data_IF_674747234949
#
_entry.id   IF_674747234949
#
_cell.length_a   1.000
_cell.length_b   1.000
_cell.length_c   1.000
_cell.angle_alpha   90.00
_cell.angle_beta   90.00
_cell.angle_gamma   90.00
#
_symmetry.space_group_name_H-M   'P 1'
#
loop_
_entity.id
_entity.type
_entity.pdbx_description
1 polymer ?
#
# COMPACT_ATOMS: atom_id res chain seq x y z
N UNK A 1 -26.34 4.22 -14.45
CA UNK A 1 -25.91 3.18 -13.99
C UNK A 1 -26.37 2.31 -15.01
N UNK A 2 -25.50 1.45 -15.47
CA UNK A 2 -26.61 0.32 -16.13
C UNK A 2 -26.42 -1.16 -15.67
N UNK A 3 -27.60 -1.14 -15.43
CA UNK A 3 -28.48 -2.52 -14.83
C UNK A 3 -27.80 -3.64 -14.90
N UNK A 4 -27.07 -4.09 -13.65
CA UNK A 4 -26.20 -5.23 -13.49
C UNK A 4 -27.07 -6.51 -13.56
N UNK A 5 -27.21 -7.55 -13.99
CA UNK A 5 -27.96 -8.60 -13.35
C UNK A 5 -27.22 -9.62 -12.12
N UNK A 6 -28.24 -10.42 -11.53
CA UNK A 6 -27.36 -11.27 -10.74
C UNK A 6 -26.64 -12.08 -11.24
N UNK A 7 -26.89 -12.52 -12.53
CA UNK A 7 -26.00 -13.89 -13.27
C UNK A 7 -24.50 -12.62 -13.79
N UNK A 8 -24.94 -11.78 -14.15
CA UNK A 8 -23.40 -11.07 -14.49
C UNK A 8 -22.43 -10.57 -13.51
N UNK A 9 -23.17 -10.31 -12.32
CA UNK A 9 -22.63 -9.73 -11.42
C UNK A 9 -22.03 -10.41 -10.88
N UNK A 10 -22.35 -12.22 -10.61
CA UNK A 10 -21.76 -13.60 -10.19
C UNK A 10 -20.43 -13.27 -10.98
N UNK A 11 -20.72 -13.60 -12.48
CA UNK A 11 -19.28 -13.89 -13.40
C UNK A 11 -18.74 -12.75 -13.22
N UNK A 12 -18.83 -11.82 -12.77
CA UNK A 12 -17.45 -10.34 -12.79
C UNK A 12 -16.97 -10.75 -11.28
N UNK A 13 -17.35 -11.19 -10.34
CA UNK A 13 -17.08 -11.22 -9.27
C UNK A 13 -16.04 -12.81 -9.27
N UNK A 14 -16.33 -13.47 -9.63
CA UNK A 14 -16.21 -15.14 -10.07
C UNK A 14 -14.51 -14.83 -11.05
N UNK A 15 -14.78 -14.10 -11.68
CA UNK A 15 -13.77 -13.79 -12.95
C UNK A 15 -12.45 -13.05 -12.24
N UNK A 16 -12.62 -12.13 -11.16
CA UNK A 16 -11.94 -11.54 -10.28
C UNK A 16 -11.35 -12.61 -9.01
N UNK A 17 -11.93 -13.66 -8.48
CA UNK A 17 -11.33 -14.74 -8.31
C UNK A 17 -10.50 -15.21 -8.35
N UNK A 18 -10.90 -15.54 -9.92
CA UNK A 18 -9.91 -16.40 -10.36
C UNK A 18 -8.06 -15.58 -11.09
N UNK A 19 -8.71 -14.47 -11.70
CA UNK A 19 -7.00 -13.54 -11.36
C UNK A 19 -6.48 -13.83 -10.56
N UNK A 20 -7.11 -13.16 -9.48
CA UNK A 20 -6.31 -13.48 -8.08
C UNK A 20 -5.50 -14.75 -7.86
N UNK A 21 -6.50 -15.65 -7.64
CA UNK A 21 -6.02 -16.68 -7.46
C UNK A 21 -5.22 -17.12 -8.31
N UNK A 22 -4.94 -16.98 -9.28
CA UNK A 22 -4.02 -17.70 -10.68
C UNK A 22 -2.58 -16.21 -10.88
N UNK A 23 -2.99 -14.95 -10.26
CA UNK A 23 -1.59 -14.55 -9.73
C UNK A 23 -0.92 -14.76 -8.39
N UNK A 24 -1.78 -15.29 -7.30
CA UNK A 24 -0.95 -16.28 -6.62
C UNK A 24 -0.23 -17.34 -7.05
N UNK A 25 -0.75 -18.38 -7.37
CA UNK A 25 -0.73 -19.65 -8.10
C UNK A 25 0.30 -19.50 -8.94
N UNK A 26 0.83 -18.36 -9.96
CA UNK A 26 1.92 -18.26 -11.16
C UNK A 26 3.09 -17.43 -10.68
N UNK A 27 2.85 -16.57 -9.21
CA UNK A 27 4.01 -15.57 -8.71
C UNK A 27 3.81 -14.49 -9.37
N UNK A 28 2.50 -13.58 -9.71
CA UNK A 28 2.68 -13.03 -11.17
C UNK A 28 2.01 -11.32 -10.04
N UNK A 29 3.26 -10.93 -9.64
CA UNK A 29 3.09 -10.17 -9.04
C UNK A 29 2.54 -8.34 -9.79
N UNK A 30 2.68 -8.57 -10.81
CA UNK A 30 2.45 -7.65 -12.21
C UNK A 30 0.55 -7.37 -11.80
N UNK A 31 0.06 -8.58 -12.40
CA UNK A 31 -1.73 -9.03 -12.10
C UNK A 31 -2.03 -8.80 -10.71
N UNK A 32 -1.36 -8.93 -9.78
CA UNK A 32 -1.97 -8.91 -8.55
C UNK A 32 -1.63 -7.69 -8.13
N UNK A 33 -0.91 -6.52 -8.13
CA UNK A 33 -0.75 -5.50 -8.09
C UNK A 33 -1.95 -4.75 -8.62
N UNK A 34 -2.50 -4.50 -9.81
CA UNK A 34 -3.90 -4.26 -10.27
C UNK A 34 -5.26 -4.31 -9.83
N UNK A 35 -4.57 -5.95 -9.28
CA UNK A 35 -6.47 -6.09 -8.63
C UNK A 35 -6.24 -5.21 -6.96
N UNK A 36 -5.34 -5.11 -6.35
CA UNK A 36 -5.05 -4.84 -5.22
C UNK A 36 -5.11 -3.17 -5.13
N UNK A 37 -5.10 -2.30 -6.29
CA UNK A 37 -5.17 -0.85 -6.58
C UNK A 37 -6.64 -0.48 -5.84
N UNK A 38 -7.18 -0.25 -5.22
CA UNK A 38 -8.37 0.26 -5.31
C UNK A 38 -8.61 1.82 -5.47
N UNK A 39 -7.67 2.69 -5.11
CA UNK A 39 -8.23 3.41 -5.11
C UNK A 39 -7.74 4.08 -6.88
N UNK A 40 -7.18 3.24 -8.19
CA UNK A 40 -6.81 3.93 -9.02
C UNK A 40 -8.08 4.46 -9.67
N UNK A 41 -9.05 4.39 -9.88
CA UNK A 41 -10.49 4.20 -10.64
C UNK A 41 -10.65 2.98 -11.75
N UNK A 42 -9.53 2.10 -11.68
CA UNK A 42 -9.52 1.25 -12.78
C UNK A 42 -10.94 0.73 -13.20
N UNK A 43 -11.56 0.72 -14.58
CA UNK A 43 -12.93 0.30 -14.82
C UNK A 43 -13.17 -1.32 -14.71
N UNK A 44 -12.64 -1.96 -14.24
CA UNK A 44 -12.27 -3.78 -14.05
C UNK A 44 -12.65 -3.43 -12.54
N UNK A 45 -11.98 -3.01 -11.03
CA UNK A 45 -12.51 -2.42 -10.12
C UNK A 45 -14.03 -2.11 -10.37
N UNK A 46 -14.49 -0.95 -10.59
CA UNK A 46 -15.36 -0.24 -10.56
C UNK A 46 -16.41 -1.22 -10.77
N UNK A 47 -16.24 -1.68 -12.12
CA UNK A 47 -17.04 -2.89 -12.58
C UNK A 47 -17.32 -4.01 -11.38
N UNK A 48 -16.28 -4.38 -10.68
CA UNK A 48 -16.32 -5.94 -9.41
C UNK A 48 -17.12 -4.93 -8.53
N UNK A 49 -16.50 -3.86 -8.06
CA UNK A 49 -17.78 -2.75 -6.90
C UNK A 49 -19.27 -2.73 -7.04
N UNK A 50 -19.25 -2.39 -8.37
CA UNK A 50 -20.81 -2.33 -8.99
C UNK A 50 -21.54 -3.82 -9.06
N UNK A 51 -20.91 -5.13 -9.29
CA UNK A 51 -21.00 -5.94 -9.20
C UNK A 51 -21.40 -6.61 -7.26
N UNK A 52 -20.26 -6.23 -6.53
CA UNK A 52 -20.78 -6.45 -5.37
C UNK A 52 -21.68 -5.62 -4.31
N UNK A 53 -22.22 -4.90 -4.88
CA UNK A 53 -22.93 -3.97 -4.23
C UNK A 53 -24.34 -4.50 -4.89
N UNK A 54 -24.74 -5.28 -5.87
CA UNK A 54 -25.91 -6.22 -6.39
C UNK A 54 -26.05 -7.83 -5.66
N UNK A 55 -24.35 -8.48 -5.53
CA UNK A 55 -24.15 -9.36 -5.25
C UNK A 55 -24.09 -9.57 -3.72
N UNK A 56 -24.74 -9.41 -2.59
CA UNK A 56 -24.22 -9.24 -1.03
C UNK A 56 -23.72 -10.70 -0.27
N UNK A 57 -23.68 -11.51 -1.50
CA UNK A 57 -23.49 -12.99 -0.78
C UNK A 57 -22.31 -13.27 -1.69
N UNK A 58 -21.09 -12.37 -1.79
CA UNK A 58 -19.97 -12.53 -2.86
C UNK A 58 -19.01 -13.36 -1.65
N UNK A 59 -19.34 -13.74 -0.24
CA UNK A 59 -18.25 -14.39 1.36
C UNK A 59 -18.76 -15.90 0.59
N UNK A 60 -20.26 -16.36 0.06
CA UNK A 60 -20.69 -17.60 0.03
C UNK A 60 -19.72 -18.03 -1.14
N UNK A 61 -19.49 -17.84 -2.08
CA UNK A 61 -18.28 -17.79 -3.38
C UNK A 61 -17.27 -18.39 -2.44
N UNK A 62 -16.82 -17.39 -1.68
CA UNK A 62 -15.51 -17.71 -1.21
C UNK A 62 -15.49 -19.07 -0.86
N UNK A 63 -16.58 -19.53 0.05
CA UNK A 63 -16.43 -20.46 0.86
C UNK A 63 -16.82 -21.65 0.10
N UNK A 64 -17.09 -21.73 -1.35
CA UNK A 64 -17.84 -22.96 -2.53
C UNK A 64 -15.96 -23.16 -2.86
N UNK A 65 -15.82 -22.75 -3.04
CA UNK A 65 -13.94 -23.20 -4.20
C UNK A 65 -12.77 -23.06 -2.75
N UNK A 66 -12.22 -24.43 -2.51
CA UNK A 66 -10.79 -24.20 -1.26
C UNK A 66 -9.63 -23.52 -2.20
N UNK A 67 -9.76 -22.80 -3.78
CA UNK A 67 -9.00 -22.53 -4.41
C UNK A 67 -9.44 -20.91 -3.74
N UNK A 68 -10.49 -20.44 -3.20
CA UNK A 68 -10.71 -19.17 -2.70
C UNK A 68 -10.43 -18.99 -1.12
N UNK A 69 -10.93 -19.82 -0.56
CA UNK A 69 -10.99 -20.21 0.71
C UNK A 69 -9.30 -19.87 1.96
N UNK A 70 -8.50 -20.47 0.85
CA UNK A 70 -7.09 -20.21 1.56
C UNK A 70 -6.78 -18.79 1.31
N UNK A 71 -7.39 -18.03 0.84
CA UNK A 71 -6.90 -16.58 1.07
C UNK A 71 -8.05 -15.68 1.38
N UNK A 72 -9.31 -16.38 1.55
CA UNK A 72 -10.72 -15.37 1.84
C UNK A 72 -10.26 -14.23 3.23
N UNK A 73 -9.17 -14.20 3.64
CA UNK A 73 -8.98 -13.18 4.49
C UNK A 73 -8.36 -12.20 4.25
N UNK A 74 -7.41 -12.34 3.06
CA UNK A 74 -7.86 -10.92 2.34
C UNK A 74 -8.41 -10.81 1.24
N UNK A 75 -9.26 -12.00 0.55
CA UNK A 75 -10.09 -11.28 -0.27
C UNK A 75 -11.12 -11.21 0.08
N UNK A 76 -12.27 -11.30 1.15
CA UNK A 76 -13.00 -10.61 1.78
C UNK A 76 -13.20 -9.32 1.97
N UNK A 77 -12.28 -9.08 2.86
CA UNK A 77 -12.09 -7.40 3.25
C UNK A 77 -11.55 -6.28 2.32
N UNK A 78 -10.99 -7.12 1.11
CA UNK A 78 -10.85 -6.00 0.24
C UNK A 78 -12.26 -5.95 -0.58
N UNK A 79 -12.91 -7.12 -0.53
CA UNK A 79 -14.24 -6.63 -1.34
C UNK A 79 -14.96 -5.94 -0.50
N UNK A 80 -15.06 -5.74 0.57
CA UNK A 80 -15.72 -5.07 1.71
C UNK A 80 -15.17 -3.40 1.61
N UNK A 81 -13.80 -3.27 1.52
CA UNK A 81 -13.45 -1.98 0.96
C UNK A 81 -13.51 -1.69 -0.99
N UNK A 82 -14.00 -2.39 -1.77
CA UNK A 82 -13.80 -1.88 -2.74
C UNK A 82 -15.83 -1.26 -2.46
N UNK A 83 -16.37 -2.01 -2.26
CA UNK A 83 -17.74 -1.28 -2.10
C UNK A 83 -18.16 -0.39 -1.37
N UNK A 84 -17.11 -0.25 -0.01
CA UNK A 84 -17.52 1.11 0.82
C UNK A 84 -16.81 1.93 0.40
N UNK A 85 -15.59 2.12 -0.98
CA UNK A 85 -14.68 2.85 -1.59
C UNK A 85 -15.91 3.78 -2.41
N UNK A 86 -16.98 2.49 -3.43
CA UNK A 86 -17.34 2.78 -4.27
C UNK A 86 -18.89 3.28 -3.49
N UNK A 87 -19.38 3.55 -2.06
CA UNK A 87 -20.49 4.63 -1.56
C UNK A 87 -19.53 5.46 -1.33
N UNK A 88 -18.38 5.90 -1.12
CA UNK A 88 -17.82 7.16 -0.34
C UNK A 88 -17.89 6.69 0.89
N UNK A 89 -18.02 5.86 1.18
CA UNK A 89 -17.51 5.11 2.76
C UNK A 89 -16.20 5.21 3.31
N UNK A 90 -15.46 6.47 3.38
CA UNK A 90 -13.73 6.24 3.12
C UNK A 90 -13.51 5.63 4.79
N UNK A 91 -13.57 5.41 5.52
CA UNK A 91 -13.92 5.28 7.10
C UNK A 91 -13.67 3.56 7.00
N UNK A 92 -14.89 2.85 6.95
CA UNK A 92 -14.88 1.50 6.62
C UNK A 92 -14.17 0.72 5.43
N UNK A 93 -14.11 1.45 4.28
CA UNK A 93 -13.02 1.20 3.39
C UNK A 93 -11.54 0.77 4.19
N UNK A 94 -10.87 2.31 4.80
CA UNK A 94 -9.96 1.93 5.22
C UNK A 94 -9.78 1.09 6.29
N UNK A 95 -10.73 0.97 7.50
CA UNK A 95 -10.72 -0.49 7.98
C UNK A 95 -10.97 -2.22 8.00
N UNK A 96 -11.57 -1.63 6.39
CA UNK A 96 -11.47 -2.92 5.49
C UNK A 96 -10.50 -3.41 4.94
N UNK A 97 -9.73 -2.55 4.39
CA UNK A 97 -8.24 -2.33 3.65
C UNK A 97 -7.06 -2.98 4.95
N UNK A 98 -7.16 -2.33 5.54
CA UNK A 98 -6.18 -2.50 6.42
C UNK A 98 -6.40 -4.25 7.41
N UNK A 99 -7.82 -4.56 7.39
CA UNK A 99 -7.93 -5.86 7.59
C UNK A 99 -7.14 -6.95 6.27
N UNK A 100 -7.25 -6.64 5.25
CA UNK A 100 -6.87 -7.34 3.90
C UNK A 100 -5.32 -6.94 4.13
N UNK A 101 -4.28 -6.00 4.16
CA UNK A 101 -3.27 -5.29 4.03
C UNK A 101 -2.44 -6.36 5.02
N UNK A 102 -2.92 -6.34 6.26
CA UNK A 102 -2.85 -7.30 7.61
C UNK A 102 -2.27 -8.63 7.23
N UNK A 103 -3.80 -9.33 6.54
CA UNK A 103 -3.69 -10.84 6.32
C UNK A 103 -2.45 -10.82 5.19
N UNK A 104 -2.68 -10.06 4.31
CA UNK A 104 -1.41 -10.10 3.20
C UNK A 104 -0.39 -10.01 3.64
N UNK A 105 0.06 -9.75 4.81
CA UNK A 105 1.93 -9.22 5.24
C UNK A 105 2.18 -10.65 5.89
N UNK A 106 1.22 -11.41 6.54
CA UNK A 106 1.01 -12.54 7.13
C UNK A 106 1.60 -13.34 6.10
N UNK A 107 0.93 -13.67 5.00
CA UNK A 107 0.94 -14.49 3.95
C UNK A 107 2.64 -14.23 3.28
N UNK A 108 2.85 -12.92 3.34
CA UNK A 108 4.06 -12.36 2.45
C UNK A 108 5.57 -12.36 3.40
N UNK A 109 5.54 -12.69 5.05
CA UNK A 109 6.51 -13.17 5.40
C UNK A 109 6.64 -14.55 5.15
N UNK A 110 5.94 -15.63 4.53
CA UNK A 110 5.82 -16.53 4.69
C UNK A 110 6.81 -17.29 3.11
N UNK A 111 6.45 -16.07 2.22
CA UNK A 111 6.97 -16.53 0.55
C UNK A 111 8.77 -16.60 0.80
N UNK A 112 9.66 -16.78 0.13
CA UNK A 112 10.82 -16.83 0.14
C UNK A 112 11.16 -15.67 -0.74
N UNK A 113 10.57 -15.72 -2.01
CA UNK A 113 11.16 -14.61 -3.17
C UNK A 113 10.53 -13.36 -3.15
N UNK A 114 10.77 -12.61 -3.72
CA UNK A 114 10.45 -10.92 -3.65
C UNK A 114 9.44 -10.83 -4.94
N UNK A 115 9.17 -11.80 -5.37
CA UNK A 115 8.03 -11.77 -6.59
C UNK A 115 6.40 -10.78 -6.01
N UNK A 116 6.57 -10.78 -5.11
CA UNK A 116 5.01 -10.07 -4.57
C UNK A 116 5.32 -8.32 -3.99
N UNK A 117 6.70 -7.88 -4.32
CA UNK A 117 7.08 -6.73 -3.73
C UNK A 117 6.01 -5.41 -4.49
N UNK A 118 5.64 -6.04 -5.82
CA UNK A 118 5.20 -5.17 -6.15
C UNK A 118 3.43 -4.63 -5.60
N UNK A 119 2.83 -5.91 -5.28
CA UNK A 119 1.62 -6.00 -4.53
C UNK A 119 2.08 -5.13 -3.77
N UNK A 120 3.02 -5.28 -2.65
CA UNK A 120 3.26 -4.87 -1.49
C UNK A 120 3.07 -3.59 -1.82
N UNK A 121 3.53 -2.76 -2.74
CA UNK A 121 3.85 -1.81 -2.74
C UNK A 121 2.86 -0.48 -2.78
N UNK A 122 1.87 -1.30 -3.78
CA UNK A 122 0.47 -1.20 -3.87
C UNK A 122 -0.66 -0.96 -2.93
N UNK A 123 0.04 -1.78 -1.46
CA UNK A 123 -0.86 -1.95 -0.25
C UNK A 123 -0.43 -0.89 0.34
N UNK A 124 0.82 -0.52 0.66
CA UNK A 124 1.64 0.50 1.23
C UNK A 124 0.85 1.38 0.53
N UNK A 125 0.99 1.99 -0.76
CA UNK A 125 0.67 3.50 -1.00
C UNK A 125 -0.70 3.28 -0.90
N UNK A 126 -1.61 2.22 -0.69
CA UNK A 126 -3.42 2.29 -0.92
C UNK A 126 -3.90 2.24 0.72
N UNK A 127 -3.01 1.77 1.46
CA UNK A 127 -3.06 2.16 3.04
C UNK A 127 -2.84 3.32 3.47
N UNK A 128 -2.26 4.55 3.11
CA UNK A 128 -1.51 5.75 3.08
C UNK A 128 -2.40 6.77 2.80
N UNK A 129 -3.01 6.03 1.27
CA UNK A 129 -4.42 7.09 0.45
C UNK A 129 -5.55 7.15 1.31
N UNK A 130 -5.67 5.78 1.22
CA UNK A 130 -7.21 5.48 1.88
C UNK A 130 -7.10 6.39 3.39
N UNK A 131 -6.26 6.28 4.09
CA UNK A 131 -6.12 6.73 5.22
C UNK A 131 -6.12 8.45 5.48
N UNK A 132 -5.66 8.65 4.58
CA UNK A 132 -5.37 10.57 3.93
C UNK A 132 -6.90 10.69 3.72
N UNK A 133 -8.16 10.03 2.57
CA UNK A 133 -9.20 10.16 2.75
C UNK A 133 -10.24 10.17 3.89
N UNK A 134 -9.69 9.10 4.84
CA UNK A 134 -10.77 8.79 5.47
C UNK A 134 -10.37 9.94 6.45
N UNK A 135 -9.50 10.35 6.86
CA UNK A 135 -9.23 11.13 7.80
C UNK A 135 -9.85 12.62 7.20
N UNK A 136 -9.33 12.90 6.59
CA UNK A 136 -10.53 14.89 5.37
C UNK A 136 -11.79 14.54 5.52
N UNK A 137 -12.63 13.39 5.17
CA UNK A 137 -13.89 13.31 5.98
C UNK A 137 -13.99 13.31 7.78
N UNK A 138 -13.44 12.69 8.58
CA UNK A 138 -13.65 12.56 9.56
C UNK A 138 -13.29 14.25 10.20
N UNK A 139 -12.13 14.76 9.37
CA UNK A 139 -11.66 16.23 10.07
C UNK A 139 -12.87 17.31 9.47
N UNK A 140 -13.51 17.58 8.17
CA UNK A 140 -14.03 17.62 7.47
C UNK A 140 -15.61 17.75 8.35
N UNK A 141 -16.04 16.42 9.47
CA UNK A 141 -17.04 16.22 10.16
C UNK A 141 -16.99 16.74 11.53
N UNK A 142 -15.77 17.45 11.55
CA UNK A 142 -15.30 17.59 13.47
C UNK A 142 -15.39 16.24 13.96
N UNK A 143 -14.97 15.28 13.77
CA UNK A 143 -14.27 14.04 14.27
C UNK A 143 -12.48 14.08 14.27
N UNK A 144 -12.37 13.29 15.09
CA UNK A 144 -10.76 13.07 15.13
C UNK A 144 -10.12 12.35 14.05
N UNK A 145 -9.40 12.53 13.42
CA UNK A 145 -8.73 12.21 11.82
C UNK A 145 -7.75 11.16 12.54
N UNK A 146 -7.82 10.27 12.94
CA UNK A 146 -6.75 8.89 13.23
C UNK A 146 -6.09 7.87 12.49
N UNK A 147 -6.95 7.85 11.09
CA UNK A 147 -6.23 6.68 10.38
C UNK A 147 -5.42 6.68 10.03
N UNK A 148 -4.68 8.24 9.47
CA UNK A 148 -3.33 8.31 8.85
C UNK A 148 -2.26 7.96 9.57
N UNK A 149 -2.42 8.15 11.32
CA UNK A 149 -1.58 7.62 12.17
C UNK A 149 -1.36 5.77 12.33
N UNK A 150 -2.82 5.26 12.15
CA UNK A 150 -2.91 3.97 12.55
C UNK A 150 -2.17 3.29 11.04
N UNK A 151 -2.28 4.04 9.63
CA UNK A 151 -1.31 3.47 8.37
C UNK A 151 -0.21 3.40 8.96
N UNK A 152 0.36 4.71 9.79
CA UNK A 152 1.83 4.45 10.06
C UNK A 152 2.23 3.54 10.66
N UNK A 153 1.52 3.54 11.53
CA UNK A 153 1.68 2.10 12.53
C UNK A 153 2.00 0.77 11.56
N UNK A 154 1.32 0.53 10.71
CA UNK A 154 1.14 -0.77 9.63
C UNK A 154 2.16 -0.73 8.85
N UNK A 155 2.89 0.50 8.23
CA UNK A 155 3.95 0.87 7.44
C UNK A 155 4.70 0.74 8.06
N UNK A 156 5.23 0.38 9.49
CA UNK A 156 6.26 0.52 10.43
C UNK A 156 6.45 -1.22 10.33
N UNK A 157 5.50 -1.81 10.09
CA UNK A 157 5.19 -3.74 10.69
C UNK A 157 5.63 -3.97 9.33
N UNK A 158 5.29 -3.41 7.91
CA UNK A 158 5.80 -3.93 6.57
C UNK A 158 7.43 -3.28 6.81
N UNK A 159 7.83 -1.97 7.38
CA UNK A 159 9.24 -2.08 7.22
C UNK A 159 10.15 -2.92 7.96
N UNK A 160 9.72 -3.73 8.92
CA UNK A 160 10.24 -4.55 9.88
C UNK A 160 10.38 -6.34 8.66
N UNK A 161 9.51 -6.25 8.49
CA UNK A 161 9.07 -7.08 7.51
C UNK A 161 10.33 -7.34 6.12
N UNK A 162 10.26 -5.85 6.17
CA UNK A 162 11.66 -5.86 4.36
C UNK A 162 12.72 -5.66 5.23
N UNK A 163 13.15 -5.32 6.58
CA UNK A 163 14.16 -4.96 6.93
C UNK A 163 15.21 -6.60 7.53
N UNK A 164 15.24 -7.69 6.94
CA UNK A 164 15.05 -8.58 7.17
C UNK A 164 16.78 -9.08 5.93
N UNK A 165 17.61 -9.72 6.28
CA UNK A 165 18.35 -10.28 4.93
C UNK A 165 17.64 -11.15 4.12
N UNK A 166 17.84 -10.71 2.87
CA UNK A 166 17.05 -11.64 1.93
C UNK A 166 16.26 -10.33 0.58
N UNK A 167 16.22 -11.13 -0.48
CA UNK A 167 15.72 -10.22 -1.73
C UNK A 167 14.76 -9.17 -1.63
N UNK A 168 13.56 -9.18 -0.10
CA UNK A 168 13.18 -8.53 -0.46
C UNK A 168 13.23 -7.04 -0.04
N UNK A 169 14.51 -6.84 0.98
CA UNK A 169 15.35 -6.10 0.97
C UNK A 169 15.15 -4.54 1.02
N UNK A 170 14.90 -4.40 -0.75
CA UNK A 170 14.88 -3.46 -1.50
C UNK A 170 13.85 -2.51 -1.43
N UNK A 171 12.92 -3.36 -0.92
CA UNK A 171 11.05 -2.82 -0.86
C UNK A 171 11.37 -1.96 0.37
N UNK A 172 12.27 -2.12 1.49
CA UNK A 172 12.29 -1.10 2.67
C UNK A 172 12.37 0.48 1.87
N UNK A 173 13.64 0.95 1.13
CA UNK A 173 13.49 2.52 0.93
C UNK A 173 11.86 2.91 0.49
N UNK A 174 10.80 1.97 -0.23
CA UNK A 174 10.13 2.02 -0.66
C UNK A 174 9.08 2.67 -0.13
N UNK A 175 9.18 2.07 1.61
CA UNK A 175 8.06 1.91 2.52
C UNK A 175 8.58 3.22 3.23
N UNK A 176 10.09 3.29 3.11
CA UNK A 176 10.14 4.55 4.21
C UNK A 176 9.86 5.66 3.26
N UNK A 177 9.60 5.27 2.26
CA UNK A 177 9.47 6.53 1.48
C UNK A 177 7.52 7.05 1.69
N UNK A 178 7.25 6.01 1.92
CA UNK A 178 5.71 6.27 2.82
C UNK A 178 5.47 6.87 3.88
N UNK A 179 6.80 5.90 5.18
CA UNK A 179 6.77 6.65 6.16
C UNK A 179 6.78 8.12 6.23
N UNK A 180 7.99 8.47 5.62
CA UNK A 180 8.00 10.12 5.64
C UNK A 180 6.40 10.73 4.90
N UNK A 181 5.88 10.39 4.10
CA UNK A 181 5.00 10.89 3.61
C UNK A 181 3.87 10.94 4.85
N UNK A 182 3.99 10.32 5.77
CA UNK A 182 2.96 9.50 6.54
C UNK A 182 3.21 10.57 7.78
N UNK A 183 4.64 10.79 8.81
CA UNK A 183 5.31 11.82 9.37
C UNK A 183 5.05 12.77 9.14
N UNK A 184 5.29 13.49 7.96
CA UNK A 184 5.46 14.81 7.48
C UNK A 184 3.92 15.50 7.68
N UNK A 185 3.24 14.81 7.15
CA UNK A 185 2.04 15.12 7.34
C UNK A 185 0.97 15.02 8.64
N UNK A 186 1.40 14.42 10.06
CA UNK A 186 1.01 14.13 11.07
C UNK A 186 1.97 15.21 11.93
N UNK A 187 2.81 16.01 11.26
CA UNK A 187 3.71 16.52 11.98
C UNK A 187 4.57 15.96 12.86
N UNK A 188 5.00 14.49 13.03
CA UNK A 188 5.35 13.29 13.74
C UNK A 188 7.16 13.19 13.15
N UNK A 189 7.75 14.88 12.45
CA UNK A 189 8.80 14.26 11.48
C UNK A 189 10.24 13.45 12.30
N UNK A 190 9.80 14.22 13.85
CA UNK A 190 11.27 13.50 14.62
C UNK A 190 11.19 11.90 14.82
N UNK A 191 10.05 10.94 13.97
CA UNK A 191 10.54 9.36 13.82
C UNK A 191 10.60 9.19 12.57
N UNK A 192 10.84 9.98 11.68
CA UNK A 192 11.70 9.76 10.41
C UNK A 192 13.33 9.45 10.72
N UNK A 193 13.67 9.80 12.09
CA UNK A 193 15.63 9.60 12.56
C UNK A 193 14.91 7.96 12.51
N UNK A 194 14.71 7.41 13.05
CA UNK A 194 14.80 5.80 13.67
C UNK A 194 15.07 5.17 12.24
N UNK A 195 14.17 5.55 11.27
CA UNK A 195 14.10 4.58 9.81
C UNK A 195 15.28 4.92 8.90
N UNK A 196 15.32 6.40 8.99
CA UNK A 196 16.79 6.60 8.45
C UNK A 196 18.00 5.86 8.74
N UNK A 197 18.14 5.44 10.19
CA UNK A 197 19.40 5.03 10.92
C UNK A 197 19.29 3.85 10.48
N UNK A 198 17.81 3.34 10.55
CA UNK A 198 17.79 1.76 9.98
C UNK A 198 18.35 1.08 8.62
N UNK A 199 18.30 1.98 7.39
CA UNK A 199 18.71 2.29 6.38
C UNK A 199 19.92 2.47 6.26
N UNK A 200 20.78 3.31 6.93
CA UNK A 200 22.36 3.71 6.99
C UNK A 200 22.92 2.90 7.28
N UNK A 201 22.43 2.23 8.43
CA UNK A 201 23.61 1.27 9.66
C UNK A 201 23.30 0.21 9.28
N UNK A 202 22.24 -0.18 8.79
CA UNK A 202 22.03 -2.06 8.59
C UNK A 202 22.99 -2.18 7.04
N UNK A 203 24.09 -2.62 7.44
CA UNK A 203 24.95 -3.70 6.39
C UNK A 203 24.22 -4.48 5.12
N UNK A 204 22.76 -4.67 5.55
CA UNK A 204 22.48 -5.11 4.27
C UNK A 204 21.85 -4.34 3.56
N UNK A 205 21.81 -3.68 3.89
CA UNK A 205 21.11 -2.32 2.68
C UNK A 205 22.49 -2.02 1.69
N UNK A 206 22.25 -2.34 0.50
CA UNK A 206 23.50 -1.51 -0.11
C UNK A 206 22.60 -0.46 -1.56
N UNK A 207 22.70 1.31 -0.99
CA UNK A 207 21.65 1.89 -1.23
C UNK A 207 22.04 2.39 -3.10
N UNK A 208 22.45 1.63 -3.75
CA UNK A 208 22.38 1.72 -5.14
C UNK A 208 21.61 0.60 -5.81
N UNK A 209 21.40 -0.79 -5.28
CA UNK A 209 20.32 -1.50 -5.49
C UNK A 209 18.97 -1.20 -5.25
N UNK A 210 18.88 0.35 -5.10
CA UNK A 210 17.27 0.90 -4.38
C UNK A 210 16.93 1.58 -5.86
N UNK A 211 15.60 1.60 -6.05
CA UNK A 211 15.38 2.44 -7.03
C UNK A 211 15.70 3.62 -7.48
N UNK A 212 16.12 3.89 -8.37
CA UNK A 212 16.24 5.31 -8.86
C UNK A 212 14.90 6.40 -8.20
N UNK A 213 13.75 5.91 -8.12
CA UNK A 213 12.33 6.91 -7.91
C UNK A 213 12.72 6.99 -6.23
N UNK A 214 12.62 5.79 -5.75
CA UNK A 214 12.50 6.17 -4.38
C UNK A 214 14.09 6.57 -3.80
N UNK A 215 14.83 5.82 -4.26
CA UNK A 215 16.49 7.24 -3.91
C UNK A 215 16.38 8.48 -3.94
N UNK A 216 15.42 8.95 -5.14
CA UNK A 216 14.60 10.59 -4.89
C UNK A 216 13.87 10.91 -4.03
N UNK A 217 12.91 10.30 -3.58
CA UNK A 217 12.36 10.46 -2.42
C UNK A 217 12.66 10.62 -1.43
N UNK A 218 13.46 9.51 -0.86
CA UNK A 218 14.16 9.50 0.29
C UNK A 218 15.03 10.87 0.44
N UNK A 219 16.13 11.13 -0.44
CA UNK A 219 16.57 12.04 -0.56
C UNK A 219 16.08 13.78 -0.25
N UNK A 220 14.89 13.83 -0.95
CA UNK A 220 13.96 14.93 -0.78
C UNK A 220 13.76 15.03 0.63
N UNK A 221 13.13 14.15 1.37
CA UNK A 221 12.58 13.95 2.86
C UNK A 221 13.76 13.95 3.73
N UNK A 222 14.71 13.32 3.69
CA UNK A 222 15.72 13.53 4.73
C UNK A 222 16.45 15.62 4.81
N UNK A 223 16.35 15.73 3.31
CA UNK A 223 16.59 16.99 3.20
C UNK A 223 16.00 18.08 3.89
N UNK A 224 14.61 18.05 3.71
CA UNK A 224 13.89 18.30 3.92
C UNK A 224 13.66 18.55 5.79
N UNK A 225 14.39 17.00 6.38
CA UNK A 225 13.99 16.81 7.97
C UNK A 225 15.72 17.72 8.36
N UNK A 226 16.70 17.52 7.48
CA UNK A 226 17.45 19.05 8.39
C UNK A 226 17.33 20.40 8.15
N UNK A 227 16.53 20.66 7.09
CA UNK A 227 15.99 21.82 7.04
C UNK A 227 15.09 21.94 8.16
N UNK A 228 14.50 21.48 8.46
CA UNK A 228 13.84 21.62 9.98
C UNK A 228 14.49 21.64 11.21
N UNK A 229 15.42 20.76 11.36
CA UNK A 229 16.31 20.83 12.39
C UNK A 229 17.30 21.80 12.56
N UNK A 230 17.29 22.86 11.23
CA UNK A 230 18.23 24.04 11.47
C UNK A 230 19.55 23.60 10.41
N UNK A 231 19.69 22.22 10.13
CA UNK A 231 20.82 21.94 9.90
C UNK A 231 21.40 21.86 8.33
N UNK A 232 21.55 23.74 8.12
CA UNK A 232 21.31 23.82 6.85
C UNK A 232 23.07 23.06 6.16
N UNK A 233 24.26 22.91 6.88
CA UNK A 233 25.69 22.54 6.52
C UNK A 233 25.28 20.99 6.03
N UNK A 234 24.28 20.23 6.56
CA UNK A 234 24.11 18.62 5.96
C UNK A 234 23.13 18.51 4.71
N UNK A 235 22.65 19.54 4.07
CA UNK A 235 21.64 19.74 2.91
C UNK A 235 22.44 20.23 1.64
N UNK A 236 23.56 20.77 1.97
CA UNK A 236 24.49 21.26 0.51
C UNK A 236 25.28 20.24 -0.21
N UNK A 237 25.69 18.93 0.49
CA UNK A 237 26.87 19.08 -0.13
C UNK A 237 26.06 17.12 -1.39
N UNK A 238 25.62 16.10 -0.73
CA UNK A 238 24.78 15.23 -1.66
C UNK A 238 23.17 15.07 -1.65
N UNK A 239 22.29 16.25 -1.27
CA UNK A 239 20.95 16.15 -1.50
C UNK A 239 20.40 17.32 -2.96
N UNK A 240 20.99 17.97 -2.61
CA UNK A 240 20.29 19.05 -3.72
C UNK A 240 21.13 18.63 -5.19
N UNK A 241 22.66 17.90 -5.32
CA UNK A 241 23.03 18.05 -6.64
C UNK A 241 22.63 16.55 -7.19
N UNK A 242 22.44 15.77 -6.83
CA UNK A 242 21.89 14.46 -7.20
C UNK A 242 20.42 14.97 -7.63
N UNK A 243 19.35 16.00 -7.26
CA UNK A 243 18.29 16.16 -7.29
C UNK A 243 18.28 16.91 -9.00
N UNK A 244 19.23 17.47 -9.05
CA UNK A 244 19.56 18.41 -10.62
C UNK A 244 20.19 17.01 -11.39
N UNK A 245 21.26 16.33 -11.09
CA UNK A 245 21.56 15.19 -11.75
C UNK A 245 20.75 13.92 -12.54
N UNK A 246 19.43 13.36 -11.42
CA UNK A 246 18.47 12.67 -11.58
C UNK A 246 17.47 13.89 -13.14
N UNK A 247 17.32 15.16 -13.06
CA UNK A 247 16.52 15.78 -13.18
C UNK A 247 17.26 15.58 -15.24
N UNK A 248 18.78 15.97 -15.31
CA UNK A 248 19.43 16.02 -15.98
C UNK A 248 19.34 14.71 -16.90
N UNK A 249 18.99 13.79 -16.28
CA UNK A 249 19.09 12.29 -16.50
C UNK A 249 17.65 11.23 -16.83
N UNK A 250 16.81 12.71 -17.43
CA UNK A 250 15.06 12.21 -17.49
C UNK A 250 14.76 13.02 -18.63
#
# INVERSE_FOLDING_TARGET
>A
MAYVSMGEAHRRITDYLNRFSDALLFQDGSSLKRLLSLSSDSPSLLSLADALNVFQDANRLLKQSDKYSQFGDIIAPIFRSLQCYRLGNLVDCYQSFEKAANAFIQEFRNWESAWALEPLYVIAYEIRVLAEKADRGLASNGKSPEKLKAAGSFLMKVFGVLAGKGPKRVGALYVTCQLFKVYFKLGTVHLCRSVIRSIETARIFDFEEFPKRDKVTYMYYTGRLEVFNENFLAVTYPHFILIYEIRAAL
#
